data_IF_462139413855
#
_entry.id   IF_462139413855
#
_cell.length_a   1.000
_cell.length_b   1.000
_cell.length_c   1.000
_cell.angle_alpha   90.00
_cell.angle_beta   90.00
_cell.angle_gamma   90.00
#
_symmetry.space_group_name_H-M   'P 1'
#
loop_
_entity.id
_entity.type
_entity.pdbx_description
1 polymer ?
#
# COMPACT_ATOMS: atom_id res chain seq x y z
N UNK A 1 -6.40 -20.30 -14.30
CA UNK A 1 -6.07 -20.12 -16.01
C UNK A 1 -5.63 -18.82 -16.17
N UNK A 2 -4.87 -18.48 -16.42
CA UNK A 2 -4.02 -16.85 -17.14
C UNK A 2 -4.48 -17.63 -18.75
N UNK A 3 -5.20 -16.88 -19.28
CA UNK A 3 -5.42 -17.03 -20.74
C UNK A 3 -3.96 -16.66 -21.57
N UNK A 4 -3.35 -17.59 -22.17
CA UNK A 4 -2.03 -17.40 -22.29
C UNK A 4 -1.22 -16.28 -22.99
N UNK A 5 -2.64 -16.19 -24.23
CA UNK A 5 -2.27 -14.51 -24.94
C UNK A 5 -1.74 -13.42 -24.31
N UNK A 6 -2.35 -13.15 -22.94
CA UNK A 6 -1.92 -11.97 -22.13
C UNK A 6 -0.26 -11.89 -21.43
N UNK A 7 0.27 -13.08 -21.52
CA UNK A 7 1.28 -12.98 -20.79
C UNK A 7 2.87 -12.35 -21.48
N UNK A 8 2.54 -11.64 -22.91
CA UNK A 8 3.91 -11.24 -23.92
C UNK A 8 3.11 -10.24 -24.09
N UNK A 9 1.87 -9.74 -23.56
CA UNK A 9 1.83 -8.21 -23.74
C UNK A 9 1.79 -7.44 -23.06
N UNK A 10 2.20 -6.29 -23.53
CA UNK A 10 2.21 -4.96 -22.47
C UNK A 10 0.94 -4.37 -22.44
N UNK A 11 0.71 -4.29 -20.70
CA UNK A 11 -0.39 -4.04 -20.65
C UNK A 11 -0.44 -2.22 -20.12
N UNK A 12 -0.50 -1.18 -20.93
CA UNK A 12 -0.29 0.43 -20.44
C UNK A 12 -1.27 0.72 -19.55
N UNK A 13 -0.40 1.26 -18.53
CA UNK A 13 -0.82 1.98 -17.19
C UNK A 13 -0.61 3.47 -17.34
N UNK A 14 -1.50 4.51 -18.34
CA UNK A 14 -1.24 6.03 -18.30
C UNK A 14 -1.12 6.71 -16.37
N UNK A 15 -2.05 5.95 -16.05
CA UNK A 15 -2.32 6.92 -15.22
C UNK A 15 -1.25 6.49 -13.92
N UNK A 16 -0.64 5.36 -13.86
CA UNK A 16 0.26 5.09 -12.60
C UNK A 16 1.60 5.14 -12.86
N UNK A 17 2.72 6.06 -12.18
CA UNK A 17 3.91 6.29 -12.24
C UNK A 17 4.43 4.90 -11.71
N UNK A 18 5.86 4.65 -12.38
CA UNK A 18 6.80 3.66 -12.21
C UNK A 18 6.96 3.86 -10.92
N UNK A 19 7.47 4.82 -10.38
CA UNK A 19 7.17 4.85 -8.40
C UNK A 19 6.12 4.34 -7.54
N UNK A 20 5.35 4.45 -8.18
CA UNK A 20 3.49 3.84 -7.42
C UNK A 20 3.59 2.79 -7.91
N UNK A 21 3.98 2.43 -8.93
CA UNK A 21 3.80 1.30 -9.59
C UNK A 21 4.46 -0.49 -8.61
N UNK A 22 5.95 0.17 -8.58
CA UNK A 22 7.05 -0.27 -8.21
C UNK A 22 6.06 -0.62 -6.71
N UNK A 23 5.70 0.54 -5.57
CA UNK A 23 4.72 -0.38 -4.07
C UNK A 23 3.64 -0.83 -4.18
N UNK A 24 2.91 -0.51 -5.24
CA UNK A 24 1.55 -1.40 -5.44
C UNK A 24 2.17 -3.20 -5.71
N UNK A 25 2.98 -3.18 -6.64
CA UNK A 25 3.94 -4.69 -6.87
C UNK A 25 4.45 -4.81 -5.55
N UNK A 26 5.07 -4.22 -4.56
CA UNK A 26 6.11 -4.65 -3.24
C UNK A 26 4.66 -4.64 -2.32
N UNK A 27 3.76 -4.17 -2.30
CA UNK A 27 2.78 -4.81 -1.51
C UNK A 27 1.61 -5.63 -2.05
N UNK A 28 1.53 -6.10 -3.26
CA UNK A 28 1.10 -7.21 -3.45
C UNK A 28 2.23 -8.57 -3.19
N UNK A 29 3.16 -8.51 -3.46
CA UNK A 29 3.95 -9.38 -3.32
C UNK A 29 4.17 -10.17 -1.63
N UNK A 30 4.22 -9.19 -0.67
CA UNK A 30 4.39 -9.24 0.70
C UNK A 30 2.96 -9.80 1.19
N UNK A 31 2.08 -9.10 0.15
CA UNK A 31 0.40 -9.92 0.47
C UNK A 31 0.28 -11.40 0.11
N UNK A 32 0.33 -11.83 -0.74
CA UNK A 32 0.45 -12.99 -1.44
C UNK A 32 1.86 -14.16 -1.12
N UNK A 33 2.49 -13.65 -0.01
CA UNK A 33 3.72 -14.69 0.99
C UNK A 33 2.91 -15.57 1.51
N UNK A 34 2.66 -16.58 1.40
CA UNK A 34 1.47 -17.78 2.24
C UNK A 34 2.71 -17.82 3.90
N UNK A 35 4.11 -17.33 3.95
CA UNK A 35 5.11 -17.68 4.79
C UNK A 35 5.06 -16.64 5.99
N UNK A 36 4.30 -15.18 5.28
CA UNK A 36 4.11 -13.89 6.11
C UNK A 36 2.91 -14.52 7.10
N UNK A 37 3.34 -14.14 8.59
CA UNK A 37 1.90 -14.25 9.35
C UNK A 37 1.39 -13.30 9.88
N UNK A 38 0.02 -12.98 10.15
CA UNK A 38 -0.92 -12.03 10.20
C UNK A 38 0.05 -10.97 10.88
N UNK A 39 0.80 -11.05 11.82
CA UNK A 39 1.45 -9.83 12.72
C UNK A 39 2.72 -9.23 11.95
N UNK A 40 3.71 -10.39 11.02
CA UNK A 40 4.31 -9.69 9.94
C UNK A 40 3.63 -8.99 9.05
N UNK A 41 2.38 -9.24 8.40
CA UNK A 41 1.92 -7.98 7.63
C UNK A 41 1.26 -6.79 8.14
N UNK A 42 0.78 -7.23 9.38
CA UNK A 42 -0.02 -5.77 10.11
C UNK A 42 1.96 -4.86 10.64
N UNK A 43 2.65 -5.32 10.48
CA UNK A 43 4.14 -4.67 11.07
C UNK A 43 3.99 -4.10 9.40
N UNK A 44 4.07 -5.09 8.66
CA UNK A 44 4.47 -4.19 7.21
C UNK A 44 3.79 -3.27 6.69
N UNK A 45 2.33 -3.58 6.98
CA UNK A 45 1.44 -2.34 6.63
C UNK A 45 1.60 -0.91 7.46
N UNK A 46 1.68 -1.23 8.48
CA UNK A 46 2.14 -0.05 9.26
C UNK A 46 3.28 1.08 8.62
N UNK A 47 4.34 0.02 8.32
CA UNK A 47 5.53 0.75 7.75
C UNK A 47 5.29 1.11 6.44
N UNK A 48 4.56 0.33 5.78
CA UNK A 48 4.63 0.58 4.27
C UNK A 48 3.60 1.77 3.95
N UNK A 49 2.76 2.00 5.02
CA UNK A 49 2.06 3.75 4.82
C UNK A 49 2.84 4.41 4.80
N UNK A 50 3.80 4.78 6.03
CA UNK A 50 5.08 5.91 6.06
C UNK A 50 5.47 6.28 5.25
N UNK A 51 4.44 6.74 4.30
CA UNK A 51 5.25 7.95 3.08
C UNK A 51 4.75 8.86 3.27
N UNK A 52 4.62 10.40 2.74
CA UNK A 52 5.11 11.40 2.38
C UNK A 52 3.41 11.51 2.29
N UNK A 53 2.61 12.19 1.95
CA UNK A 53 1.29 12.58 1.65
C UNK A 53 1.10 12.50 0.39
N UNK A 54 1.83 13.16 -0.54
CA UNK A 54 1.74 13.19 -1.97
C UNK A 54 2.14 11.58 -2.01
N UNK A 55 2.70 10.77 -1.98
CA UNK A 55 2.61 9.69 -2.31
C UNK A 55 1.92 8.67 -2.02
N UNK A 56 1.08 9.04 -1.14
CA UNK A 56 -0.16 8.06 -0.24
C UNK A 56 -1.74 8.57 -0.77
N UNK A 57 -1.30 10.08 -1.67
CA UNK A 57 -2.78 10.20 -2.62
C UNK A 57 -2.57 9.53 -3.68
N UNK A 58 -1.23 9.86 -4.43
CA UNK A 58 -0.94 8.87 -5.67
C UNK A 58 -1.62 7.21 -5.50
N UNK A 59 -1.33 6.52 -4.05
CA UNK A 59 -0.79 5.13 -4.19
C UNK A 59 -2.75 4.74 -4.12
N UNK A 60 -3.72 5.97 -3.18
CA UNK A 60 -4.94 5.97 -3.28
C UNK A 60 -5.52 5.73 -4.91
N UNK A 61 -5.20 6.72 -5.59
CA UNK A 61 -5.74 6.98 -7.09
C UNK A 61 -5.31 5.46 -7.57
N UNK A 62 -3.93 5.29 -7.50
CA UNK A 62 -3.49 3.99 -8.27
C UNK A 62 -4.00 3.10 -8.11
N UNK A 63 -4.09 2.52 -6.58
CA UNK A 63 -5.29 1.22 -5.95
C UNK A 63 -6.80 1.27 -6.66
N UNK A 64 -7.11 2.37 -6.46
CA UNK A 64 -8.62 2.44 -7.17
C UNK A 64 -8.64 1.87 -8.55
N UNK A 65 -7.64 2.81 -9.53
CA UNK A 65 -7.19 2.48 -10.89
C UNK A 65 -7.68 0.65 -11.05
N UNK A 66 -6.02 -0.11 -9.85
CA UNK A 66 -5.97 -0.78 -10.57
C UNK A 66 -6.83 -2.36 -9.62
N UNK A 67 -8.08 -1.84 -9.29
CA UNK A 67 -9.15 -2.40 -8.34
C UNK A 67 -8.33 -3.01 -7.29
N UNK A 68 -6.91 -3.14 -6.59
CA UNK A 68 -6.85 -3.40 -5.57
C UNK A 68 -7.31 -3.10 -4.00
N UNK A 69 -8.38 -3.65 -3.57
CA UNK A 69 -9.21 -2.94 -2.27
C UNK A 69 -8.44 -3.59 -1.52
N UNK A 70 -7.63 -4.38 -0.94
CA UNK A 70 -6.82 -4.06 0.65
C UNK A 70 -6.09 -3.23 0.52
N UNK A 71 -5.49 -2.67 -0.31
CA UNK A 71 -4.50 -1.89 -0.16
C UNK A 71 -5.71 -0.36 -0.45
N UNK A 72 -5.89 0.39 -1.02
CA UNK A 72 -7.47 1.01 -1.18
C UNK A 72 -7.99 0.99 0.38
N UNK A 73 -8.43 0.03 1.17
CA UNK A 73 -9.05 0.01 2.54
C UNK A 73 -7.52 0.21 3.52
N UNK A 74 -6.53 -0.26 3.58
CA UNK A 74 -5.44 0.42 4.09
C UNK A 74 -5.28 1.91 4.25
N UNK A 75 -4.94 2.55 3.04
CA UNK A 75 -4.47 3.79 2.72
C UNK A 75 -5.67 4.76 3.14
N UNK A 76 -7.39 4.00 2.69
CA UNK A 76 -8.18 5.11 3.58
C UNK A 76 -8.29 5.24 5.18
N UNK A 77 -7.76 4.11 5.54
CA UNK A 77 -7.86 3.93 6.92
C UNK A 77 -6.88 5.11 7.36
N UNK A 78 -5.28 4.72 6.64
CA UNK A 78 -4.45 6.00 6.63
C UNK A 78 -5.02 7.40 6.75
N UNK A 79 -5.56 7.80 6.02
CA UNK A 79 -6.42 9.08 6.36
C UNK A 79 -7.41 9.42 6.90
N UNK A 80 -8.13 8.85 7.26
CA UNK A 80 -9.31 8.55 8.50
C UNK A 80 -8.32 8.97 9.84
N UNK A 81 -7.47 8.51 9.72
CA UNK A 81 -6.85 8.15 11.56
C UNK A 81 -5.79 9.58 11.85
N UNK A 82 -5.22 10.01 10.32
CA UNK A 82 -4.53 11.53 9.84
C UNK A 82 -5.71 12.63 10.53
N UNK A 83 -7.09 12.63 9.98
CA UNK A 83 -7.83 13.05 9.93
C UNK A 83 -8.29 13.38 11.47
N UNK A 84 -8.34 12.61 12.40
CA UNK A 84 -8.27 12.24 13.41
C UNK A 84 -7.70 12.38 14.47
N UNK A 85 -6.40 12.92 14.06
CA UNK A 85 -5.15 13.48 14.47
C UNK A 85 -4.66 12.06 15.92
N UNK A 86 -4.04 11.05 15.19
CA UNK A 86 -3.86 9.67 15.97
C UNK A 86 -2.19 9.56 15.68
N UNK A 87 -1.80 10.36 15.04
CA UNK A 87 -0.45 10.65 14.61
C UNK A 87 0.37 11.44 15.56
N UNK A 88 0.60 11.00 16.92
CA UNK A 88 1.79 11.37 17.93
C UNK A 88 1.65 9.25 17.98
N UNK A 89 3.10 9.27 17.76
CA UNK A 89 4.44 9.30 18.71
C UNK A 89 5.24 8.15 17.99
N UNK A 90 6.69 8.61 17.14
CA UNK A 90 8.00 8.99 17.80
C UNK A 90 7.50 9.77 19.00
N UNK A 91 8.35 9.40 20.01
CA UNK A 91 8.39 9.88 21.34
C UNK A 91 7.16 9.20 22.51
N UNK A 92 7.81 8.32 22.95
CA UNK A 92 7.81 7.71 24.15
C UNK A 92 9.09 7.26 24.79
N UNK A 93 10.05 7.36 24.61
CA UNK A 93 10.93 6.89 25.72
C UNK A 93 10.93 8.35 26.88
N UNK A 94 10.91 7.64 28.09
CA UNK A 94 11.15 8.55 28.95
C UNK A 94 9.88 9.76 29.73
N UNK A 95 9.03 9.42 30.46
CA UNK A 95 9.23 10.37 31.94
C UNK A 95 8.28 8.86 32.36
N UNK A 96 8.66 8.76 34.16
CA UNK A 96 8.28 8.51 35.33
C UNK A 96 7.27 7.18 35.21
#
# INVERSE_FOLDING_TARGET
MIEDDYANNVIPLPNVTSKILSKVIEYCKRHVDASASDDDLKAFDADFIKVDQATLFDLILATNYLNIKSLLDLTCRTVVDMIKGKNSIGDSKDVQ
#
